data_IF_047581863685
#
_entry.id   IF_047581863685
#
_cell.length_a   1.000
_cell.length_b   1.000
_cell.length_c   1.000
_cell.angle_alpha   90.00
_cell.angle_beta   90.00
_cell.angle_gamma   90.00
#
_symmetry.space_group_name_H-M   'P 1'
#
loop_
_entity.id
_entity.type
_entity.pdbx_description
1 polymer ?
#
# COMPACT_ATOMS: atom_id res chain seq x y z
N UNK A 1 -6.47 31.11 28.05
CA UNK A 1 -6.23 29.37 27.90
C UNK A 1 -5.86 29.37 26.33
N UNK A 2 -4.86 28.99 25.88
CA UNK A 2 -4.50 29.42 24.60
C UNK A 2 -5.15 27.75 24.14
N UNK A 3 -5.60 28.00 22.86
CA UNK A 3 -5.95 26.62 22.19
C UNK A 3 -4.81 26.42 21.20
N UNK A 4 -4.19 25.34 21.73
CA UNK A 4 -2.86 24.80 20.79
C UNK A 4 -3.58 24.26 19.75
N UNK A 5 -3.22 24.20 18.62
CA UNK A 5 -4.18 23.16 17.40
C UNK A 5 -2.90 22.60 16.63
N UNK A 6 -2.73 21.41 17.04
CA UNK A 6 -2.64 20.12 16.55
C UNK A 6 -2.78 19.86 15.07
N UNK A 7 -2.01 19.50 14.36
CA UNK A 7 -2.13 19.22 12.43
C UNK A 7 -1.88 17.34 12.71
N UNK A 8 -3.20 17.00 12.29
CA UNK A 8 -2.47 15.03 12.19
C UNK A 8 -3.07 15.01 10.39
N UNK A 9 -1.59 14.28 10.66
CA UNK A 9 -1.26 13.95 8.90
C UNK A 9 -1.83 12.30 8.51
N UNK A 10 -2.79 12.08 7.59
CA UNK A 10 -3.28 11.03 7.32
C UNK A 10 -2.64 10.52 5.77
N UNK A 11 -1.98 9.44 6.16
CA UNK A 11 -0.66 8.74 4.82
C UNK A 11 -1.95 7.92 4.54
N UNK A 12 -2.24 7.44 3.35
CA UNK A 12 -2.84 6.49 1.98
C UNK A 12 -2.13 6.00 1.53
N UNK A 13 -2.21 4.53 1.66
CA UNK A 13 -0.68 3.39 0.72
C UNK A 13 -1.95 2.62 0.39
N UNK A 14 -1.87 2.31 -0.86
CA UNK A 14 -1.67 1.26 -1.67
C UNK A 14 -1.23 0.04 -1.80
N UNK A 15 -1.80 -0.84 -1.80
CA UNK A 15 -0.96 -2.42 -1.41
C UNK A 15 -0.38 -2.93 -2.31
N UNK A 16 0.85 -3.08 -2.68
CA UNK A 16 2.08 -3.41 -3.42
C UNK A 16 1.22 -4.74 -4.33
N UNK A 17 2.34 -4.94 -5.29
CA UNK A 17 1.85 -6.00 -6.68
C UNK A 17 1.53 -7.08 -6.22
N UNK A 18 0.51 -7.71 -6.39
CA UNK A 18 -0.24 -9.20 -6.05
C UNK A 18 -0.08 -9.79 -7.27
N UNK A 19 0.11 -11.20 -7.58
CA UNK A 19 -0.19 -11.80 -9.07
C UNK A 19 -1.42 -11.68 -9.76
N UNK A 20 -2.38 -10.69 -9.15
CA UNK A 20 -3.54 -10.59 -10.18
C UNK A 20 -2.79 -9.26 -10.76
N UNK A 21 -2.10 -8.19 -10.42
CA UNK A 21 -1.64 -6.71 -11.21
C UNK A 21 -0.75 -7.62 -12.26
N UNK A 22 0.28 -8.86 -11.63
CA UNK A 22 1.16 -9.16 -12.79
C UNK A 22 0.72 -9.97 -13.95
N UNK A 23 -0.94 -10.25 -13.57
CA UNK A 23 -0.90 -11.04 -14.98
C UNK A 23 -2.13 -9.78 -15.75
N UNK A 24 -1.20 -9.55 -16.64
CA UNK A 24 -1.61 -8.59 -17.73
C UNK A 24 -3.20 -9.00 -18.19
N UNK A 25 -3.82 -7.49 -18.42
CA UNK A 25 -5.13 -7.61 -18.56
C UNK A 25 -6.27 -8.32 -17.88
N UNK A 26 -6.18 -8.52 -16.53
CA UNK A 26 -7.58 -9.12 -15.97
C UNK A 26 -7.15 -7.80 -14.05
N UNK A 27 -8.50 -7.43 -14.43
CA UNK A 27 -9.48 -6.78 -13.38
C UNK A 27 -9.56 -7.89 -12.30
N UNK A 28 -8.72 -7.70 -10.67
CA UNK A 28 -9.26 -8.24 -9.72
C UNK A 28 -10.30 -7.22 -9.07
N UNK A 29 -11.83 -7.86 -9.12
CA UNK A 29 -12.28 -7.20 -7.85
C UNK A 29 -12.05 -7.81 -6.18
N UNK A 30 -13.15 -7.84 -5.69
CA UNK A 30 -13.10 -8.05 -4.40
C UNK A 30 -12.85 -9.58 -3.95
N UNK A 31 -13.63 -10.45 -5.03
CA UNK A 31 -13.71 -11.74 -4.67
C UNK A 31 -12.38 -12.20 -5.20
N UNK A 32 -11.60 -12.35 -5.53
CA UNK A 32 -10.40 -12.99 -5.68
C UNK A 32 -9.21 -12.90 -4.61
N UNK A 33 -8.95 -13.59 -3.32
CA UNK A 33 -7.76 -13.63 -2.96
C UNK A 33 -6.86 -13.77 -3.84
N UNK A 34 -5.51 -12.37 -4.21
CA UNK A 34 -4.26 -12.51 -4.66
C UNK A 34 -3.35 -12.45 -3.42
N UNK A 35 -2.24 -12.92 -3.63
CA UNK A 35 -1.49 -12.59 -2.59
C UNK A 35 0.41 -11.75 -3.59
N UNK A 36 0.73 -11.32 -2.36
CA UNK A 36 1.84 -10.39 -3.29
C UNK A 36 2.67 -11.26 -3.90
N UNK A 37 3.06 -10.47 -5.24
CA UNK A 37 4.52 -11.31 -5.55
C UNK A 37 5.45 -10.75 -4.88
N UNK A 38 6.60 -11.71 -5.46
CA UNK A 38 8.11 -11.46 -4.91
C UNK A 38 8.74 -9.64 -4.71
N UNK A 39 8.32 -9.64 -6.08
CA UNK A 39 8.32 -8.06 -6.33
C UNK A 39 7.48 -7.08 -5.37
N UNK A 40 6.29 -7.47 -4.73
CA UNK A 40 5.35 -6.93 -4.01
C UNK A 40 5.66 -6.76 -2.41
N UNK A 41 6.33 -8.01 -2.04
CA UNK A 41 7.13 -8.07 -0.86
C UNK A 41 8.36 -6.49 -0.85
N UNK A 42 9.25 -6.77 -1.64
CA UNK A 42 10.44 -5.80 -1.85
C UNK A 42 9.49 -4.62 -1.84
N UNK A 43 8.34 -4.12 -2.51
CA UNK A 43 7.63 -2.59 -2.29
C UNK A 43 7.19 -2.18 -1.23
N UNK A 44 6.95 -3.50 -0.15
CA UNK A 44 6.04 -3.30 0.92
C UNK A 44 7.37 -3.11 2.03
N UNK A 45 8.63 -3.35 1.76
CA UNK A 45 9.79 -3.55 2.44
C UNK A 45 10.48 -2.35 2.53
N UNK A 46 10.53 -1.79 1.45
CA UNK A 46 11.31 -0.69 0.79
C UNK A 46 10.16 0.59 1.59
N UNK A 47 9.30 0.20 1.50
CA UNK A 47 8.09 1.71 1.84
C UNK A 47 8.47 1.58 3.29
N UNK A 48 8.18 0.43 3.98
CA UNK A 48 8.44 0.39 5.67
C UNK A 48 9.82 1.20 5.96
N UNK A 49 10.70 1.00 4.92
CA UNK A 49 12.10 1.95 5.78
C UNK A 49 12.26 3.35 5.12
N UNK A 50 11.25 3.81 4.59
CA UNK A 50 11.13 4.81 3.92
C UNK A 50 10.41 5.80 5.38
N UNK A 51 12.05 6.67 5.78
CA UNK A 51 11.58 7.87 6.82
C UNK A 51 10.75 9.19 6.20
N UNK A 52 9.34 9.08 6.68
CA UNK A 52 8.83 10.45 6.26
C UNK A 52 8.85 11.90 6.99
#
# INVERSE_FOLDING_TARGET
MSVETYRVCLYLIRHAQSEGNAASNIIRGRDVSSQLTPLGFEQATLLGSYQL
#
